data_IF_875782709090
#
_entry.id   IF_875782709090
#
_cell.length_a   1.000
_cell.length_b   1.000
_cell.length_c   1.000
_cell.angle_alpha   90.00
_cell.angle_beta   90.00
_cell.angle_gamma   90.00
#
_symmetry.space_group_name_H-M   'P 1'
#
loop_
_entity.id
_entity.type
_entity.pdbx_description
1 polymer ?
#
# COMPACT_ATOMS: atom_id res chain seq x y z
N UNK A 1 -17.07 -10.70 51.04
CA UNK A 1 -17.79 -10.63 49.74
C UNK A 1 -17.56 -9.50 49.13
N UNK A 2 -17.46 -9.66 47.82
CA UNK A 2 -16.87 -8.49 47.08
C UNK A 2 -15.48 -8.49 46.31
N UNK A 3 -15.28 -9.49 45.35
CA UNK A 3 -14.43 -9.29 44.38
C UNK A 3 -14.59 -8.45 43.28
N UNK A 4 -13.58 -7.73 42.62
CA UNK A 4 -12.89 -7.81 41.87
C UNK A 4 -11.61 -7.14 41.40
N UNK A 5 -10.48 -7.67 40.65
CA UNK A 5 -9.76 -7.53 40.13
C UNK A 5 -9.42 -6.31 39.28
N UNK A 6 -8.62 -4.76 39.05
CA UNK A 6 -7.98 -4.90 37.93
C UNK A 6 -6.80 -3.95 38.68
N UNK A 7 -6.05 -5.05 37.56
CA UNK A 7 -4.32 -4.47 37.71
C UNK A 7 -4.46 -3.48 36.66
N UNK A 8 -4.09 -2.25 37.49
CA UNK A 8 -3.36 -1.10 36.31
C UNK A 8 -1.62 -1.36 36.19
N UNK A 9 -1.33 -1.53 35.37
CA UNK A 9 -0.15 -1.66 34.66
C UNK A 9 0.30 0.32 35.29
N UNK A 10 1.24 -0.03 36.01
CA UNK A 10 2.19 1.51 36.50
C UNK A 10 2.49 1.63 35.24
N UNK A 11 2.22 2.12 33.87
CA UNK A 11 3.34 2.66 33.14
C UNK A 11 3.88 3.73 33.78
N UNK A 12 5.04 4.20 33.50
CA UNK A 12 6.55 5.47 34.25
C UNK A 12 5.84 6.05 33.35
N UNK A 13 5.32 7.31 34.17
CA UNK A 13 4.99 8.38 32.91
C UNK A 13 6.29 8.70 32.11
N UNK A 14 5.91 8.97 31.13
CA UNK A 14 7.06 9.49 29.97
C UNK A 14 7.65 10.70 30.05
N UNK A 15 8.34 11.11 30.89
CA UNK A 15 8.95 12.25 31.71
C UNK A 15 9.23 12.87 30.06
N UNK A 16 8.02 13.99 30.19
CA UNK A 16 8.04 14.97 28.95
C UNK A 16 8.90 15.90 29.31
N UNK A 17 10.12 15.59 28.68
CA UNK A 17 11.44 16.66 28.89
C UNK A 17 11.01 17.91 28.68
N UNK A 18 11.50 18.80 28.69
CA UNK A 18 11.15 20.66 28.35
C UNK A 18 11.14 20.20 27.17
N UNK A 19 10.70 20.50 25.80
CA UNK A 19 10.53 20.75 24.78
C UNK A 19 11.81 21.90 24.46
N UNK A 20 12.08 22.87 25.62
CA UNK A 20 13.52 23.37 25.54
C UNK A 20 14.76 23.60 25.62
N UNK A 21 15.37 22.29 26.32
CA UNK A 21 16.42 21.35 26.24
C UNK A 21 16.51 20.66 24.43
N UNK A 22 15.68 20.69 23.96
CA UNK A 22 16.38 20.08 22.20
C UNK A 22 16.05 20.93 21.70
N UNK A 23 15.23 21.75 21.47
CA UNK A 23 15.62 23.05 20.60
C UNK A 23 17.05 23.99 20.62
N UNK A 24 18.04 23.90 22.07
CA UNK A 24 18.73 24.65 21.77
C UNK A 24 20.24 23.78 21.22
N UNK A 25 19.77 21.88 21.07
CA UNK A 25 20.67 21.70 20.43
C UNK A 25 20.42 21.08 19.11
N UNK A 26 19.09 21.60 18.39
CA UNK A 26 18.55 21.73 17.72
C UNK A 26 19.37 22.45 16.28
N UNK A 27 19.74 23.60 16.77
CA UNK A 27 20.32 24.55 16.00
C UNK A 27 21.90 24.44 15.33
N UNK A 28 22.83 23.30 16.50
CA UNK A 28 24.11 23.51 15.99
C UNK A 28 24.56 22.05 15.08
N UNK A 29 24.95 22.50 14.29
CA UNK A 29 25.09 21.37 13.34
C UNK A 29 26.17 20.22 13.63
N UNK A 30 27.26 21.06 13.94
CA UNK A 30 28.00 19.88 15.07
C UNK A 30 27.61 19.19 15.70
N UNK A 31 26.84 20.03 16.81
CA UNK A 31 26.30 19.07 17.96
C UNK A 31 25.42 17.91 17.34
N UNK A 32 24.42 18.43 16.48
CA UNK A 32 23.83 16.85 15.56
C UNK A 32 24.47 16.37 15.21
N UNK A 33 25.23 16.72 14.30
CA UNK A 33 26.32 15.55 13.67
C UNK A 33 26.96 14.36 14.97
N UNK A 34 27.52 14.87 15.81
CA UNK A 34 28.01 14.36 16.92
C UNK A 34 27.22 13.39 17.52
N UNK A 35 25.91 13.55 17.82
CA UNK A 35 25.19 13.19 18.75
C UNK A 35 24.25 12.40 17.42
N UNK A 36 24.59 12.36 16.21
CA UNK A 36 23.94 11.22 15.04
C UNK A 36 25.45 10.13 14.98
N UNK A 37 26.56 10.40 14.72
CA UNK A 37 27.64 9.72 15.26
C UNK A 37 27.60 9.08 16.20
N UNK A 38 27.51 9.47 17.32
CA UNK A 38 26.91 8.83 18.74
C UNK A 38 25.76 7.39 18.54
N UNK A 39 25.31 7.80 18.12
CA UNK A 39 23.63 7.69 18.36
C UNK A 39 24.09 5.88 16.84
N UNK A 40 24.13 6.00 15.96
CA UNK A 40 24.20 5.41 14.76
C UNK A 40 25.53 4.28 14.59
N UNK A 41 26.71 4.68 15.32
CA UNK A 41 27.57 4.35 15.27
C UNK A 41 28.31 4.26 14.24
N UNK A 42 28.51 6.09 13.58
CA UNK A 42 29.18 6.22 12.34
C UNK A 42 30.59 7.14 12.34
N UNK A 43 31.44 6.64 11.62
CA UNK A 43 32.83 7.74 11.72
C UNK A 43 32.44 8.81 11.25
N UNK A 44 31.59 8.91 9.77
CA UNK A 44 31.41 10.08 9.41
C UNK A 44 29.70 10.77 9.79
N UNK A 45 29.33 11.56 10.06
CA UNK A 45 28.09 12.32 10.08
C UNK A 45 27.86 13.11 9.04
N UNK A 46 26.28 13.30 8.62
CA UNK A 46 26.02 14.12 7.71
C UNK A 46 26.93 15.31 7.88
N UNK A 47 26.90 15.95 6.25
CA UNK A 47 27.24 17.54 6.54
C UNK A 47 26.77 18.34 6.92
N UNK A 48 27.40 19.39 7.46
CA UNK A 48 26.47 21.07 8.15
C UNK A 48 25.12 20.65 7.22
N UNK A 49 25.45 21.84 5.62
CA UNK A 49 24.75 21.56 5.07
C UNK A 49 23.23 20.65 4.58
N UNK A 50 23.64 19.33 4.79
CA UNK A 50 22.69 18.39 4.99
C UNK A 50 21.72 18.18 6.25
N UNK A 51 21.92 19.20 7.26
CA UNK A 51 21.77 19.08 8.81
C UNK A 51 20.87 20.40 8.46
N UNK A 52 21.72 21.30 8.26
CA UNK A 52 20.76 22.53 8.06
C UNK A 52 19.48 22.74 7.33
N UNK A 53 19.52 21.91 6.07
CA UNK A 53 18.37 21.22 4.96
C UNK A 53 17.20 20.76 5.82
N UNK A 54 17.57 19.60 6.38
CA UNK A 54 16.48 18.79 6.99
C UNK A 54 15.99 19.76 8.01
N UNK A 55 16.80 20.51 8.89
CA UNK A 55 15.92 21.39 10.09
C UNK A 55 15.17 23.02 9.36
N UNK A 56 15.48 22.94 8.07
CA UNK A 56 15.13 23.86 7.34
C UNK A 56 13.58 23.55 6.64
N UNK A 57 13.79 22.17 5.99
CA UNK A 57 12.75 21.23 5.70
C UNK A 57 11.51 21.16 7.01
N UNK A 58 11.94 20.71 7.87
CA UNK A 58 11.01 20.15 9.07
C UNK A 58 10.24 21.54 9.87
N UNK A 59 10.72 23.09 9.77
CA UNK A 59 10.43 23.78 10.09
C UNK A 59 9.27 24.17 9.40
N UNK A 60 9.63 24.05 7.80
CA UNK A 60 8.38 24.51 6.83
C UNK A 60 7.52 23.84 6.61
N UNK A 61 7.67 22.06 6.70
CA UNK A 61 6.66 21.13 6.25
C UNK A 61 6.20 20.31 7.33
N UNK A 62 6.68 20.40 8.61
CA UNK A 62 6.33 19.44 9.77
C UNK A 62 7.20 17.89 9.94
N UNK A 63 7.53 17.34 8.73
CA UNK A 63 7.89 16.10 8.49
C UNK A 63 9.71 16.22 7.27
N UNK A 64 10.15 15.24 7.35
CA UNK A 64 11.54 15.47 6.57
C UNK A 64 11.45 14.31 5.57
N UNK A 65 10.03 13.99 5.37
CA UNK A 65 9.52 12.51 4.19
C UNK A 65 9.94 13.62 2.99
N UNK A 66 10.22 12.67 2.13
CA UNK A 66 10.89 12.95 0.58
C UNK A 66 9.39 14.00 0.18
N UNK A 67 9.93 14.91 -0.09
CA UNK A 67 9.46 16.04 -1.08
C UNK A 67 9.06 15.65 -2.52
N UNK A 68 7.92 14.69 -2.78
CA UNK A 68 8.02 13.92 -4.21
C UNK A 68 7.17 14.85 -4.78
N UNK A 69 7.80 15.94 -5.27
CA UNK A 69 6.52 16.66 -6.59
C UNK A 69 6.97 16.59 -7.91
N UNK A 70 5.72 15.68 -8.15
CA UNK A 70 6.14 15.54 -9.57
C UNK A 70 6.15 14.01 -10.33
N UNK A 71 6.79 13.64 -11.47
CA UNK A 71 6.49 12.52 -11.78
C UNK A 71 7.31 11.26 -11.18
N UNK A 72 6.92 10.92 -9.78
CA UNK A 72 7.24 10.31 -8.77
C UNK A 72 6.47 8.85 -9.32
N UNK A 73 5.51 8.66 -10.04
CA UNK A 73 5.73 7.29 -10.17
C UNK A 73 5.93 7.06 -12.04
N UNK A 74 5.89 5.99 -12.54
CA UNK A 74 6.63 5.72 -14.23
C UNK A 74 5.53 6.00 -14.62
N UNK A 75 5.15 7.09 -15.83
CA UNK A 75 4.07 7.48 -16.91
C UNK A 75 3.75 6.26 -17.15
N UNK A 76 2.18 5.81 -16.52
CA UNK A 76 1.45 4.75 -17.06
C UNK A 76 1.30 4.87 -18.43
N UNK A 77 2.05 5.33 -19.69
CA UNK A 77 1.72 5.69 -20.90
C UNK A 77 0.63 4.37 -21.59
N UNK A 78 0.60 3.65 -21.13
CA UNK A 78 0.22 2.37 -22.05
C UNK A 78 -1.08 2.37 -20.95
N UNK A 79 -1.18 2.75 -19.93
CA UNK A 79 -2.49 1.94 -19.11
C UNK A 79 -3.28 3.17 -18.70
N UNK A 80 -3.96 4.02 -19.98
CA UNK A 80 -4.91 4.82 -20.19
C UNK A 80 -6.24 4.06 -19.95
N UNK A 81 -7.22 5.08 -19.83
CA UNK A 81 -8.85 4.50 -18.97
C UNK A 81 -9.34 3.72 -20.73
N UNK A 82 -9.02 4.71 -21.90
CA UNK A 82 -9.34 3.27 -22.76
C UNK A 82 -9.04 2.48 -23.00
N UNK A 83 -7.56 1.89 -23.19
CA UNK A 83 -7.45 0.59 -23.04
C UNK A 83 -7.95 -0.11 -22.08
N UNK A 84 -7.82 0.75 -20.96
CA UNK A 84 -8.55 -0.59 -20.13
C UNK A 84 -10.29 -0.57 -20.14
N UNK A 85 -10.78 -0.08 -20.41
CA UNK A 85 -12.31 -0.38 -21.10
C UNK A 85 -12.21 -1.28 -22.18
N UNK A 86 -11.33 -1.30 -23.22
CA UNK A 86 -11.27 -1.80 -24.34
C UNK A 86 -10.81 -3.48 -23.67
N UNK A 87 -10.02 -3.53 -22.61
CA UNK A 87 -9.53 -4.79 -22.51
C UNK A 87 -10.70 -5.65 -21.31
N UNK A 88 -11.39 -4.63 -20.51
CA UNK A 88 -12.50 -5.30 -19.80
C UNK A 88 -13.25 -5.68 -20.68
N UNK A 89 -14.13 -4.62 -22.00
CA UNK A 89 -15.07 -5.42 -22.90
C UNK A 89 -14.68 -6.78 -22.83
N UNK A 90 -13.66 -6.96 -23.89
CA UNK A 90 -12.77 -8.11 -24.54
C UNK A 90 -13.25 -9.64 -23.16
N UNK A 91 -12.56 -9.25 -21.82
CA UNK A 91 -12.93 -9.63 -20.71
C UNK A 91 -14.20 -10.28 -20.43
N UNK A 92 -14.74 -9.24 -20.36
CA UNK A 92 -16.66 -9.35 -19.98
C UNK A 92 -17.06 -10.32 -21.21
N UNK A 93 -17.00 -10.40 -22.54
CA UNK A 93 -17.62 -11.17 -23.28
C UNK A 93 -16.73 -12.45 -23.05
N UNK A 94 -15.41 -12.84 -23.05
CA UNK A 94 -15.43 -13.92 -23.08
C UNK A 94 -14.21 -14.02 -21.53
N UNK A 95 -14.84 -14.33 -20.09
CA UNK A 95 -13.22 -14.37 -19.34
C UNK A 95 -12.65 -16.00 -19.55
N UNK A 96 -12.63 -16.57 -20.26
CA UNK A 96 -11.72 -17.84 -20.39
C UNK A 96 -10.31 -17.53 -21.52
N UNK A 97 -10.30 -15.99 -22.25
CA UNK A 97 -9.26 -15.42 -23.11
C UNK A 97 -8.71 -15.20 -22.48
N UNK A 98 -7.55 -15.66 -23.00
CA UNK A 98 -6.25 -16.02 -22.24
C UNK A 98 -5.35 -14.31 -22.94
N UNK A 99 -4.63 -14.28 -22.33
CA UNK A 99 -3.67 -12.73 -21.89
C UNK A 99 -2.95 -12.29 -23.47
N UNK A 100 -2.84 -13.58 -24.07
CA UNK A 100 -1.89 -13.43 -25.66
C UNK A 100 -3.12 -12.78 -26.36
N UNK A 101 -4.39 -13.42 -26.60
CA UNK A 101 -5.59 -13.54 -27.27
C UNK A 101 -5.77 -11.76 -26.94
N UNK A 102 -6.05 -11.35 -25.84
CA UNK A 102 -6.91 -10.11 -25.56
C UNK A 102 -5.68 -8.87 -25.59
N UNK A 103 -4.01 -9.18 -26.16
CA UNK A 103 -3.14 -8.11 -26.35
C UNK A 103 -3.26 -8.57 -27.68
N UNK A 104 -3.25 -9.34 -28.34
CA UNK A 104 -3.60 -9.53 -30.13
C UNK A 104 -4.47 -9.03 -30.35
N UNK A 105 -6.35 -9.31 -29.82
CA UNK A 105 -7.06 -8.59 -30.34
C UNK A 105 -7.08 -6.77 -29.81
N UNK A 106 -6.57 -6.10 -28.53
CA UNK A 106 -6.30 -4.92 -28.24
C UNK A 106 -5.16 -4.15 -29.13
N UNK A 107 -4.38 -4.58 -30.13
CA UNK A 107 -2.76 -4.11 -29.97
C UNK A 107 -2.05 -3.84 -28.95
N UNK A 108 -2.19 -4.31 -28.06
CA UNK A 108 -0.98 -4.16 -26.29
C UNK A 108 0.14 -5.09 -27.07
N UNK A 109 0.78 -4.88 -26.03
CA UNK A 109 2.04 -6.07 -25.83
C UNK A 109 1.30 -6.48 -24.60
N UNK A 110 1.89 -7.78 -24.42
CA UNK A 110 1.02 -8.51 -23.71
C UNK A 110 1.33 -8.34 -21.89
N UNK A 111 2.18 -8.19 -21.86
CA UNK A 111 2.97 -7.39 -20.30
C UNK A 111 1.98 -6.29 -19.91
N UNK A 112 1.73 -5.48 -20.83
CA UNK A 112 0.74 -3.81 -20.68
C UNK A 112 -0.48 -4.78 -20.51
N UNK A 113 -1.11 -5.97 -21.14
CA UNK A 113 -2.47 -6.14 -20.89
C UNK A 113 -2.48 -7.09 -19.39
N UNK A 114 -0.87 -8.05 -19.11
CA UNK A 114 -1.21 -8.79 -17.76
C UNK A 114 -1.05 -7.40 -16.81
N UNK A 115 0.03 -6.48 -16.62
CA UNK A 115 -0.62 -5.18 -15.85
C UNK A 115 -2.30 -4.58 -15.54
N UNK A 116 -2.86 -4.46 -16.84
CA UNK A 116 -4.13 -3.64 -16.93
C UNK A 116 -5.13 -4.93 -16.41
N UNK A 117 -4.70 -6.10 -16.48
CA UNK A 117 -5.60 -7.32 -15.71
C UNK A 117 -5.20 -7.32 -14.75
N UNK A 118 -4.68 -7.48 -13.83
CA UNK A 118 -3.82 -7.46 -12.35
C UNK A 118 -3.78 -6.27 -11.04
N UNK A 119 -3.71 -4.90 -11.97
CA UNK A 119 -3.53 -3.89 -11.02
C UNK A 119 -4.85 -2.86 -11.55
N UNK A 120 -5.17 -2.95 -12.61
CA UNK A 120 -6.40 -1.87 -13.08
C UNK A 120 -8.04 -2.72 -12.83
N UNK A 121 -7.75 -3.57 -13.01
CA UNK A 121 -9.25 -4.59 -12.84
C UNK A 121 -9.50 -5.58 -11.90
N UNK A 122 -8.08 -5.80 -11.34
CA UNK A 122 -7.68 -6.67 -10.24
C UNK A 122 -8.29 -7.77 -10.50
N UNK A 123 -8.07 -8.75 -11.31
CA UNK A 123 -8.53 -9.82 -11.59
C UNK A 123 -7.15 -10.63 -11.58
N UNK A 124 -7.26 -11.44 -10.27
CA UNK A 124 -6.24 -12.35 -9.68
C UNK A 124 -6.42 -13.75 -10.73
N UNK A 125 -5.24 -14.89 -10.66
CA UNK A 125 -5.27 -15.73 -11.09
C UNK A 125 -6.09 -17.19 -10.67
N UNK A 126 -6.96 -16.75 -9.85
CA UNK A 126 -7.45 -18.10 -8.47
C UNK A 126 -8.69 -18.13 -9.63
N UNK A 127 -8.52 -19.85 -10.30
CA UNK A 127 -9.81 -20.63 -10.52
C UNK A 127 -10.59 -21.16 -9.69
N UNK A 128 -11.97 -21.09 -10.26
CA UNK A 128 -12.53 -22.17 -9.01
C UNK A 128 -12.42 -23.51 -9.51
N UNK A 129 -12.07 -24.24 -9.08
CA UNK A 129 -12.39 -25.49 -9.56
C UNK A 129 -13.40 -26.12 -8.63
N UNK A 130 -14.36 -26.95 -10.43
CA UNK A 130 -15.97 -27.04 -10.08
C UNK A 130 -15.39 -28.71 -10.27
N UNK A 131 -14.86 -29.85 -9.09
CA UNK A 131 -14.53 -31.09 -9.38
C UNK A 131 -15.74 -32.13 -9.87
N UNK A 132 -16.91 -31.47 -9.80
CA UNK A 132 -18.15 -31.92 -10.21
C UNK A 132 -18.92 -30.89 -10.88
N UNK A 133 -19.84 -31.17 -12.28
CA UNK A 133 -20.83 -30.87 -12.81
C UNK A 133 -21.78 -31.36 -12.03
N UNK A 134 -22.87 -29.86 -11.46
CA UNK A 134 -23.72 -29.79 -11.17
C UNK A 134 -24.95 -29.75 -11.82
N UNK A 135 -25.59 -30.90 -11.92
CA UNK A 135 -27.14 -31.60 -12.64
C UNK A 135 -27.92 -30.13 -12.70
N UNK A 136 -28.43 -29.58 -13.92
CA UNK A 136 -29.53 -28.61 -13.71
C UNK A 136 -30.55 -28.64 -12.38
N UNK A 137 -31.24 -30.11 -11.97
CA UNK A 137 -32.12 -30.33 -11.06
C UNK A 137 -31.51 -30.41 -9.95
N UNK A 138 -30.20 -30.66 -9.48
CA UNK A 138 -29.55 -30.19 -8.15
C UNK A 138 -29.67 -28.89 -8.11
N UNK A 139 -29.12 -28.20 -8.94
CA UNK A 139 -29.01 -26.57 -8.64
C UNK A 139 -30.77 -25.89 -8.38
N UNK A 140 -31.77 -26.35 -8.13
CA UNK A 140 -33.22 -26.16 -8.29
C UNK A 140 -33.47 -26.78 -6.79
N UNK A 141 -32.83 -27.63 -6.54
CA UNK A 141 -33.03 -28.49 -5.39
C UNK A 141 -32.28 -27.71 -4.11
N UNK A 142 -30.64 -27.50 -4.37
CA UNK A 142 -30.24 -26.54 -3.35
C UNK A 142 -30.44 -25.19 -3.58
N UNK A 143 -31.07 -24.45 -4.18
CA UNK A 143 -32.10 -23.17 -4.43
C UNK A 143 -32.84 -23.14 -3.27
N UNK A 144 -34.14 -24.56 -3.54
CA UNK A 144 -35.15 -24.68 -2.88
C UNK A 144 -34.90 -24.38 -0.90
N UNK A 145 -33.81 -25.28 -0.94
CA UNK A 145 -33.60 -25.77 0.26
C UNK A 145 -32.76 -24.41 1.10
N UNK A 146 -31.84 -23.53 0.46
CA UNK A 146 -31.48 -22.44 0.93
C UNK A 146 -32.32 -21.48 1.24
N UNK A 147 -33.14 -21.27 0.38
CA UNK A 147 -34.55 -20.34 1.02
C UNK A 147 -35.37 -20.83 1.70
N UNK A 148 -35.82 -21.95 1.76
CA UNK A 148 -36.76 -22.96 3.00
C UNK A 148 -36.24 -22.57 4.52
N UNK A 149 -35.02 -22.55 4.72
CA UNK A 149 -34.24 -22.20 6.08
C UNK A 149 -33.76 -20.74 6.24
N UNK A 150 -33.79 -19.71 5.44
CA UNK A 150 -34.05 -18.19 5.32
C UNK A 150 -34.63 -17.40 6.31
N UNK A 151 -35.93 -18.47 6.90
CA UNK A 151 -36.82 -17.60 7.11
C UNK A 151 -36.93 -17.94 9.09
#
# INVERSE_FOLDING_TARGET
MGRELLQTSSYPERSVRPLNRERRLERSPSATRRSFQKRFNVPKGPDAKTIRKFFAKFDRTGSVDDNRVGNVEPRQTVVTSENVAKVSGIVQQNPRNTVRRIASETGLKRSSTQKILRNSLRMLPYKIQTHQAIPIKAVRQRFDFATRFSQ
#
